data_IF_837722828536
#
_entry.id   IF_837722828536
#
_cell.length_a   1.000
_cell.length_b   1.000
_cell.length_c   1.000
_cell.angle_alpha   90.00
_cell.angle_beta   90.00
_cell.angle_gamma   90.00
#
_symmetry.space_group_name_H-M   'P 1'
#
loop_
_entity.id
_entity.type
_entity.pdbx_description
1 polymer ?
#
# COMPACT_ATOMS: atom_id res chain seq x y z
N UNK A 1 -6.59 1.26 -14.58
CA UNK A 1 -5.20 0.85 -14.99
C UNK A 1 -4.94 -0.43 -15.15
N UNK A 2 -4.68 -0.91 -16.66
CA UNK A 2 -3.56 -2.04 -16.31
C UNK A 2 -2.64 -2.36 -15.94
N UNK A 3 -2.56 -2.87 -14.67
CA UNK A 3 -1.40 -3.21 -13.43
C UNK A 3 -0.66 -3.78 -14.38
N UNK A 4 -0.38 -3.88 -15.67
CA UNK A 4 0.93 -4.31 -16.21
C UNK A 4 2.17 -3.56 -17.03
N UNK A 5 3.17 -4.02 -15.91
CA UNK A 5 4.69 -3.17 -15.94
C UNK A 5 5.24 -4.05 -17.78
N UNK A 6 4.98 -3.76 -18.31
CA UNK A 6 5.75 -4.12 -20.37
C UNK A 6 6.16 -2.93 -20.86
N UNK A 7 7.38 -3.11 -20.65
CA UNK A 7 8.32 -2.12 -21.11
C UNK A 7 8.88 -2.13 -22.89
N UNK A 8 8.56 -1.50 -23.41
CA UNK A 8 8.89 -1.63 -25.16
C UNK A 8 10.58 -2.26 -25.10
N UNK A 9 11.23 -1.56 -24.52
CA UNK A 9 12.62 -1.90 -24.34
C UNK A 9 13.01 -2.76 -23.64
N UNK A 10 12.20 -4.03 -22.35
CA UNK A 10 12.60 -4.38 -21.97
C UNK A 10 11.98 -5.42 -21.63
N UNK A 11 11.13 -5.58 -22.19
CA UNK A 11 9.65 -6.60 -21.87
C UNK A 11 8.93 -6.30 -20.67
N UNK A 12 8.40 -7.58 -20.20
CA UNK A 12 7.19 -7.61 -19.39
C UNK A 12 8.00 -8.19 -18.07
N UNK A 13 8.03 -7.15 -16.54
CA UNK A 13 8.19 -7.12 -15.48
C UNK A 13 7.89 -8.90 -15.35
N UNK A 14 7.95 -9.74 -14.41
CA UNK A 14 7.70 -11.09 -14.25
C UNK A 14 7.61 -10.59 -12.51
N UNK A 15 7.15 -11.53 -12.07
CA UNK A 15 6.86 -12.02 -10.49
C UNK A 15 7.93 -12.43 -10.17
N UNK A 16 8.93 -12.22 -9.12
CA UNK A 16 10.08 -13.15 -8.84
C UNK A 16 9.91 -14.69 -8.33
N UNK A 17 8.89 -14.83 -7.41
CA UNK A 17 8.09 -15.83 -7.32
C UNK A 17 7.61 -16.67 -8.49
N UNK A 18 7.28 -16.70 -9.38
CA UNK A 18 6.28 -17.23 -10.19
C UNK A 18 6.41 -16.54 -11.35
N UNK A 19 7.65 -16.93 -12.58
CA UNK A 19 7.58 -15.99 -13.65
C UNK A 19 6.57 -15.88 -14.64
N UNK A 20 5.37 -16.76 -14.53
CA UNK A 20 4.02 -16.80 -15.03
C UNK A 20 3.70 -15.92 -14.98
N UNK A 21 3.01 -15.19 -13.67
CA UNK A 21 2.36 -14.32 -13.09
C UNK A 21 3.10 -12.79 -13.05
N UNK A 22 2.10 -12.07 -12.86
CA UNK A 22 2.31 -10.71 -12.90
C UNK A 22 3.20 -10.19 -11.82
N UNK A 23 3.74 -9.21 -11.30
CA UNK A 23 4.45 -8.40 -10.35
C UNK A 23 3.42 -7.89 -9.87
N UNK A 24 2.46 -7.00 -10.61
CA UNK A 24 1.49 -6.17 -10.15
C UNK A 24 2.02 -4.86 -11.38
N UNK A 25 1.38 -3.88 -10.55
CA UNK A 25 1.92 -2.53 -11.38
C UNK A 25 0.78 -1.38 -10.55
N UNK A 26 1.55 -0.11 -10.79
CA UNK A 26 2.24 0.52 -12.39
C UNK A 26 3.46 0.05 -11.51
N UNK A 27 4.17 0.17 -10.27
CA UNK A 27 5.59 0.29 -9.70
C UNK A 27 5.76 -1.87 -9.64
N UNK A 28 6.10 -1.88 -10.70
CA UNK A 28 5.74 -3.74 -10.87
C UNK A 28 7.13 -4.11 -10.86
N UNK A 29 7.74 -2.90 -11.52
CA UNK A 29 9.59 -3.27 -11.49
C UNK A 29 9.85 -2.76 -9.84
N UNK A 30 10.07 -2.18 -9.60
CA UNK A 30 9.97 -1.49 -7.62
C UNK A 30 9.89 -2.88 -7.52
N UNK A 31 8.90 -3.43 -7.16
CA UNK A 31 8.47 -4.29 -6.70
C UNK A 31 9.14 -5.65 -7.10
N UNK A 32 9.27 -6.10 -7.84
CA UNK A 32 9.87 -7.35 -8.40
C UNK A 32 11.36 -7.04 -8.21
N UNK A 33 12.15 -5.75 -7.97
CA UNK A 33 13.27 -5.62 -7.60
C UNK A 33 13.64 -5.87 -6.30
N UNK A 34 13.07 -5.55 -5.24
CA UNK A 34 12.92 -4.77 -3.80
C UNK A 34 12.69 -6.90 -3.07
N UNK A 35 11.41 -8.07 -4.06
CA UNK A 35 11.12 -9.03 -3.89
C UNK A 35 12.16 -10.37 -4.18
N UNK A 36 13.47 -9.62 -5.30
CA UNK A 36 14.50 -10.12 -5.97
C UNK A 36 15.57 -9.88 -4.86
N UNK A 37 15.56 -8.73 -3.97
CA UNK A 37 16.77 -8.77 -3.50
C UNK A 37 17.72 -8.01 -3.61
N UNK A 38 17.43 -7.27 -5.08
CA UNK A 38 18.45 -6.41 -5.69
C UNK A 38 18.90 -5.28 -4.99
N UNK A 39 17.22 -4.57 -4.57
CA UNK A 39 17.54 -3.37 -4.01
C UNK A 39 16.48 -3.44 -2.28
N UNK A 40 16.79 -2.92 -1.06
CA UNK A 40 15.90 -3.34 0.14
C UNK A 40 14.78 -2.33 0.28
N UNK A 41 14.38 -1.32 -0.72
CA UNK A 41 14.01 -0.90 -0.70
C UNK A 41 13.46 0.46 -2.59
N UNK A 42 12.52 0.80 -2.70
CA UNK A 42 12.34 1.62 -3.85
C UNK A 42 11.43 2.35 -3.83
N UNK A 43 11.29 3.71 -4.45
CA UNK A 43 10.19 4.29 -4.66
C UNK A 43 8.76 3.90 -5.50
N UNK A 44 7.68 4.48 -4.92
CA UNK A 44 6.72 3.71 -5.89
C UNK A 44 5.78 4.99 -5.71
N UNK A 45 4.32 5.03 -6.86
CA UNK A 45 3.54 6.05 -6.50
C UNK A 45 2.40 5.13 -6.55
N UNK A 46 1.55 5.80 -5.89
CA UNK A 46 -0.40 4.74 -5.53
C UNK A 46 -1.06 6.04 -6.31
N UNK A 47 -2.17 5.81 -7.10
CA UNK A 47 -2.76 6.88 -7.29
C UNK A 47 -4.71 5.86 -7.66
N UNK A 48 -3.94 4.74 -8.10
CA UNK A 48 -4.97 3.36 -8.14
C UNK A 48 -4.57 2.45 -7.38
N UNK A 49 -3.65 2.20 -6.90
CA UNK A 49 -3.36 1.37 -6.17
C UNK A 49 -1.82 0.71 -6.34
N UNK A 50 -1.07 1.90 -6.96
CA UNK A 50 0.20 1.43 -7.68
C UNK A 50 1.40 0.72 -6.82
N UNK A 51 1.14 1.21 -5.28
CA UNK A 51 2.29 0.98 -4.56
C UNK A 51 1.47 -0.55 -3.70
N UNK A 52 0.62 -0.45 -3.15
CA UNK A 52 -0.64 -1.49 -2.73
C UNK A 52 -0.44 -3.04 -3.99
N UNK A 53 -1.02 -2.24 -4.53
CA UNK A 53 -1.38 -3.68 -5.73
C UNK A 53 -0.03 -4.39 -6.33
N UNK A 54 1.25 -4.17 -6.35
CA UNK A 54 2.96 -4.77 -6.83
C UNK A 54 3.04 -5.23 -5.13
N UNK A 55 3.13 -4.84 -4.09
CA UNK A 55 3.65 -5.61 -3.05
C UNK A 55 2.54 -6.29 -2.70
N UNK A 56 1.24 -6.84 -2.58
CA UNK A 56 0.38 -7.35 -2.52
C UNK A 56 1.04 -9.00 -3.19
N UNK A 57 1.15 -8.56 -4.55
CA UNK A 57 1.60 -9.52 -5.72
C UNK A 57 2.98 -10.22 -5.65
N UNK A 58 3.93 -9.30 -4.83
CA UNK A 58 5.58 -10.27 -4.70
C UNK A 58 5.39 -10.27 -3.43
N UNK A 59 4.22 -10.31 -2.58
CA UNK A 59 4.62 -10.51 -1.05
C UNK A 59 5.48 -9.43 -0.49
N UNK A 60 5.29 -8.34 -0.54
CA UNK A 60 5.67 -7.42 0.06
C UNK A 60 5.38 -6.37 1.43
N UNK A 61 5.31 -5.33 2.08
CA UNK A 61 4.96 -4.66 2.58
C UNK A 61 4.97 -2.97 1.53
N UNK A 62 4.04 -2.34 1.30
CA UNK A 62 3.68 -1.40 0.65
C UNK A 62 2.41 -1.00 1.15
N UNK A 63 2.51 0.52 1.87
CA UNK A 63 1.72 1.81 2.67
C UNK A 63 1.40 2.88 1.64
N UNK A 64 0.07 3.27 1.51
CA UNK A 64 -0.15 3.94 0.41
C UNK A 64 -0.29 5.08 1.74
N UNK A 65 0.51 6.39 1.72
CA UNK A 65 0.30 7.43 2.77
C UNK A 65 -0.97 8.01 2.66
N UNK A 66 -1.21 8.82 3.41
CA UNK A 66 -2.32 10.00 3.52
C UNK A 66 -2.07 11.02 2.33
N UNK A 67 -2.80 11.91 2.25
CA UNK A 67 -3.01 12.67 0.79
C UNK A 67 -2.10 14.08 1.57
N UNK A 68 -0.91 14.06 1.50
CA UNK A 68 -0.21 15.28 1.56
C UNK A 68 1.12 15.14 2.85
N UNK A 69 0.79 13.86 3.28
CA UNK A 69 1.81 13.43 4.36
C UNK A 69 3.14 13.48 3.36
N UNK A 70 3.52 12.74 2.38
CA UNK A 70 4.57 12.67 1.70
C UNK A 70 4.63 13.77 0.37
N UNK A 71 4.92 14.74 0.23
CA UNK A 71 5.09 15.95 -0.52
C UNK A 71 5.52 15.33 -2.12
N UNK A 72 5.12 16.11 -3.46
CA UNK A 72 5.34 15.68 -4.27
C UNK A 72 6.03 16.27 -4.75
N UNK A 73 6.51 17.49 -4.28
CA UNK A 73 7.62 19.03 -5.03
C UNK A 73 9.34 18.08 -5.12
N UNK A 74 9.91 19.23 -5.82
CA UNK A 74 9.74 21.02 -5.64
C UNK A 74 8.67 21.34 -6.92
N UNK A 75 8.51 20.17 -7.89
CA UNK A 75 7.89 20.61 -9.03
C UNK A 75 6.45 20.64 -9.57
N UNK A 76 6.24 20.04 -8.41
CA UNK A 76 4.47 20.01 -8.60
C UNK A 76 4.10 19.76 -7.23
N UNK A 77 2.84 20.40 -6.78
CA UNK A 77 1.98 20.79 -5.49
C UNK A 77 0.96 19.32 -5.52
N UNK A 78 0.61 18.66 -6.01
CA UNK A 78 -0.12 17.50 -5.97
C UNK A 78 -0.11 16.65 -7.43
N UNK A 79 0.15 15.70 -7.49
CA UNK A 79 -0.31 14.51 -8.70
C UNK A 79 -1.57 13.98 -8.73
N UNK A 80 -2.54 14.42 -9.83
CA UNK A 80 -4.11 14.36 -10.09
C UNK A 80 -5.04 14.93 -8.83
N UNK A 81 -4.26 15.62 -8.52
CA UNK A 81 -5.84 16.55 -7.85
C UNK A 81 -5.74 15.74 -6.13
N UNK A 82 -4.43 15.83 -5.72
CA UNK A 82 -4.28 14.56 -4.78
C UNK A 82 -4.66 13.13 -4.33
N UNK A 83 -4.93 12.77 -5.68
CA UNK A 83 -5.37 11.43 -5.76
C UNK A 83 -4.17 10.67 -5.46
N UNK A 84 -2.89 10.62 -6.25
CA UNK A 84 -1.67 10.12 -6.24
C UNK A 84 -0.76 10.69 -5.47
N UNK A 85 -0.09 9.59 -4.17
CA UNK A 85 0.65 9.77 -3.41
C UNK A 85 1.90 8.86 -3.40
N UNK A 86 3.06 9.59 -2.98
CA UNK A 86 4.37 8.86 -2.86
C UNK A 86 4.79 8.46 -1.67
N UNK A 87 5.63 6.83 -2.23
CA UNK A 87 6.05 6.25 -0.91
C UNK A 87 7.10 4.90 -1.44
N UNK A 88 7.26 4.49 -0.52
CA UNK A 88 8.51 3.25 -1.26
C UNK A 88 7.47 1.92 -1.05
N UNK A 89 7.87 0.80 -1.52
CA UNK A 89 7.77 -0.82 -1.08
C UNK A 89 9.10 -1.29 -0.96
N UNK A 90 8.53 -1.66 0.20
CA UNK A 90 9.51 -2.44 1.62
C UNK A 90 9.35 -3.83 1.55
N UNK A 91 10.34 -4.53 1.79
CA UNK A 91 10.36 -5.90 2.43
C UNK A 91 9.74 -5.75 4.44
N UNK A 92 10.01 -5.07 4.87
CA UNK A 92 9.65 -5.02 6.24
C UNK A 92 8.82 -3.66 6.75
N UNK A 93 7.92 -3.72 7.91
CA UNK A 93 7.32 -2.35 8.55
C UNK A 93 8.29 -1.53 8.60
N UNK A 94 9.32 -1.97 9.54
CA UNK A 94 10.06 -1.17 9.87
C UNK A 94 10.74 -0.28 8.46
N UNK A 95 11.24 -0.75 7.54
CA UNK A 95 11.92 -0.11 6.82
C UNK A 95 11.04 0.91 5.86
N UNK A 96 9.83 0.76 5.93
CA UNK A 96 8.73 1.66 5.60
C UNK A 96 8.34 2.65 6.37
N UNK A 97 8.43 2.77 7.93
CA UNK A 97 8.48 3.38 9.11
C UNK A 97 9.70 4.20 9.03
N UNK A 98 10.95 4.26 8.55
CA UNK A 98 12.32 4.39 8.40
C UNK A 98 12.57 5.24 7.88
N UNK A 99 11.38 4.94 6.05
CA UNK A 99 11.42 6.21 5.02
C UNK A 99 10.08 7.02 5.27
N UNK A 100 9.43 6.86 6.50
CA UNK A 100 8.60 7.89 6.33
C UNK A 100 9.08 9.12 7.49
N UNK A 101 9.93 8.71 8.13
CA UNK A 101 10.62 9.72 9.34
C UNK A 101 11.35 10.52 8.03
N UNK A 102 11.69 10.23 7.17
CA UNK A 102 12.96 10.68 6.37
C UNK A 102 12.05 11.47 4.97
N UNK A 103 10.86 11.07 4.79
CA UNK A 103 9.62 11.40 3.32
C UNK A 103 8.56 12.22 3.95
N UNK A 104 8.29 12.12 5.17
CA UNK A 104 6.91 13.10 5.59
C UNK A 104 7.43 14.00 5.99
N UNK A 105 6.47 15.38 5.51
CA UNK A 105 6.65 16.71 5.66
C UNK A 105 5.95 17.24 4.78
N UNK A 106 6.10 19.01 4.83
CA UNK A 106 5.81 19.65 3.97
C UNK A 106 6.91 20.17 3.07
N UNK A 107 6.84 20.38 1.60
CA UNK A 107 8.22 21.36 0.81
C UNK A 107 7.00 22.49 0.15
N UNK A 108 7.85 23.48 -0.07
CA UNK A 108 7.70 24.87 -0.83
C UNK A 108 6.52 24.48 -1.63
N UNK A 109 6.27 23.72 -2.32
CA UNK A 109 5.19 23.42 -3.68
C UNK A 109 3.91 22.29 -3.10
N UNK A 110 4.01 22.39 -1.44
CA UNK A 110 2.68 21.45 -1.07
C UNK A 110 1.66 22.48 -0.48
N UNK A 111 0.56 21.74 -1.63
CA UNK A 111 -0.73 22.77 -1.26
C UNK A 111 -1.40 22.22 -0.12
N UNK A 112 -1.33 20.77 1.18
CA UNK A 112 -1.53 20.49 2.11
C UNK A 112 -0.47 20.55 2.66
N UNK A 113 -0.64 21.05 4.48
CA UNK A 113 0.07 20.81 5.23
C UNK A 113 -0.51 19.83 5.84
N UNK A 114 0.76 19.04 6.31
CA UNK A 114 0.15 18.02 7.16
C UNK A 114 1.33 18.57 8.01
N UNK A 115 0.32 18.61 9.41
CA UNK A 115 1.37 18.74 10.71
C UNK A 115 2.50 17.64 11.07
N UNK A 116 3.88 17.91 11.20
CA UNK A 116 4.78 16.95 11.85
C UNK A 116 4.31 16.20 13.09
N UNK A 117 4.51 14.98 12.83
CA UNK A 117 4.51 13.79 14.18
C UNK A 117 4.95 14.74 14.72
N UNK A 118 4.54 14.04 16.60
CA UNK A 118 5.62 14.49 17.70
C UNK A 118 6.52 13.46 17.95
N UNK A 119 6.28 12.13 16.92
CA UNK A 119 6.66 10.83 17.17
C UNK A 119 7.26 10.21 15.80
N UNK A 120 8.77 9.67 16.16
CA UNK A 120 9.02 9.33 14.43
C UNK A 120 7.92 7.62 14.24
N UNK A 121 7.83 7.85 12.85
CA UNK A 121 6.91 6.44 12.33
C UNK A 121 8.14 5.15 13.30
N UNK A 122 9.51 5.14 12.88
CA UNK A 122 10.06 3.94 13.52
C UNK A 122 9.93 3.69 15.08
N UNK A 123 9.78 5.21 15.85
CA UNK A 123 9.80 4.59 17.62
C UNK A 123 8.07 4.39 17.34
N UNK A 124 7.30 4.80 16.77
CA UNK A 124 5.73 3.82 16.93
C UNK A 124 5.93 2.59 17.03
N UNK A 125 6.12 1.77 16.32
CA UNK A 125 6.68 0.29 15.97
C UNK A 125 7.09 0.06 17.73
N UNK A 126 7.67 0.40 18.44
CA UNK A 126 8.41 0.08 19.56
C UNK A 126 7.06 0.24 20.79
N UNK A 127 5.97 1.14 20.24
CA UNK A 127 5.00 1.30 21.56
C UNK A 127 3.85 0.14 21.52
N UNK A 128 3.52 -0.10 22.93
CA UNK A 128 2.29 -1.18 22.79
C UNK A 128 1.30 -1.01 22.19
N UNK A 129 0.95 -1.87 21.49
CA UNK A 129 -1.22 -1.39 20.75
C UNK A 129 -1.90 -1.58 21.80
N UNK A 130 -2.67 -0.31 21.43
CA UNK A 130 -3.91 -0.74 22.39
C UNK A 130 -4.65 -1.85 21.92
N UNK A 131 -5.73 -2.26 22.49
CA UNK A 131 -6.73 -3.60 21.75
C UNK A 131 -7.76 -2.45 20.49
N UNK A 132 -7.51 -2.56 19.44
CA UNK A 132 -8.33 -1.92 18.54
C UNK A 132 -9.61 -2.55 18.07
N UNK A 133 -10.39 -2.16 17.55
CA UNK A 133 -12.03 -2.67 17.04
C UNK A 133 -11.94 -2.97 15.55
N UNK A 134 -11.47 -4.34 14.81
CA UNK A 134 -11.17 -4.32 13.53
C UNK A 134 -12.69 -4.89 12.62
N UNK A 135 -12.77 -4.30 12.10
CA UNK A 135 -13.99 -5.00 11.08
C UNK A 135 -13.28 -5.52 9.54
N UNK A 136 -13.82 -6.46 9.23
CA UNK A 136 -12.72 -7.41 7.78
C UNK A 136 -14.05 -7.49 7.21
N UNK A 137 -14.12 -7.97 5.72
CA UNK A 137 -15.23 -8.55 5.01
C UNK A 137 -14.18 -9.34 3.71
N UNK A 138 -14.59 -10.33 3.79
CA UNK A 138 -14.56 -11.33 2.24
C UNK A 138 -15.12 -11.35 1.07
N UNK A 139 -15.92 -10.20 1.53
CA UNK A 139 -16.65 -9.72 -0.11
C UNK A 139 -16.13 -8.46 -0.88
N UNK A 140 -16.52 -8.23 -2.44
CA UNK A 140 -16.26 -7.12 -2.98
C UNK A 140 -17.08 -6.48 -2.71
N UNK A 141 -16.74 -4.87 -2.40
CA UNK A 141 -17.84 -3.83 -2.60
C UNK A 141 -18.46 -3.37 -3.84
N UNK A 142 -17.58 -4.11 -4.91
CA UNK A 142 -17.84 -3.53 -6.58
C UNK A 142 -18.80 -4.69 -7.03
N UNK A 143 -19.12 -6.23 -5.96
CA UNK A 143 -19.70 -7.03 -6.52
C UNK A 143 -19.05 -7.72 -7.63
N UNK A 144 -19.07 -9.08 -7.54
CA UNK A 144 -18.12 -9.99 -8.23
C UNK A 144 -17.38 -11.19 -7.60
N UNK A 145 -16.88 -11.71 -8.29
CA UNK A 145 -16.28 -13.41 -7.16
C UNK A 145 -15.06 -13.23 -6.56
N UNK A 146 -14.77 -13.19 -5.54
CA UNK A 146 -13.42 -12.97 -4.82
C UNK A 146 -12.75 -14.46 -4.68
N UNK A 147 -11.62 -14.89 -5.28
CA UNK A 147 -11.24 -16.05 -4.90
C UNK A 147 -11.15 -16.80 -3.66
N UNK A 148 -11.00 -17.66 -3.78
CA UNK A 148 -11.40 -18.30 -2.48
C UNK A 148 -9.94 -18.50 -1.55
N UNK A 149 -8.46 -18.26 -2.36
CA UNK A 149 -7.26 -17.60 -1.90
C UNK A 149 -6.97 -16.36 -1.18
N UNK A 150 -7.97 -15.54 -1.25
CA UNK A 150 -7.97 -14.16 -0.95
C UNK A 150 -9.04 -14.20 -0.08
N UNK A 151 -10.16 -14.87 0.15
CA UNK A 151 -11.10 -14.60 0.99
C UNK A 151 -10.63 -15.36 2.18
N UNK A 152 -9.76 -16.61 2.16
CA UNK A 152 -8.80 -17.19 3.56
C UNK A 152 -7.80 -16.67 4.06
N UNK A 153 -7.16 -16.10 2.74
CA UNK A 153 -6.07 -15.01 3.42
C UNK A 153 -6.56 -13.69 4.41
N UNK A 154 -7.55 -13.39 4.26
CA UNK A 154 -8.60 -12.50 5.07
C UNK A 154 -8.82 -12.95 6.58
N UNK A 155 -9.83 -13.98 6.00
CA UNK A 155 -9.99 -14.94 7.75
C UNK A 155 -8.80 -15.06 8.39
N UNK A 156 -7.30 -15.47 7.62
CA UNK A 156 -6.55 -16.20 8.45
C UNK A 156 -5.89 -14.79 9.16
N UNK A 157 -6.10 -13.55 8.36
CA UNK A 157 -5.68 -12.52 8.86
C UNK A 157 -6.56 -11.98 10.31
N UNK A 158 -7.80 -12.19 10.35
CA UNK A 158 -8.91 -11.56 11.28
C UNK A 158 -8.04 -12.52 12.30
N UNK A 159 -8.30 -13.67 11.98
CA UNK A 159 -7.86 -14.68 13.34
C UNK A 159 -6.84 -15.01 14.39
N UNK A 160 -5.95 -14.61 13.16
CA UNK A 160 -4.44 -13.97 13.80
C UNK A 160 -4.49 -12.69 14.59
N UNK A 161 -5.32 -11.38 14.16
CA UNK A 161 -5.46 -10.35 14.88
C UNK A 161 -6.34 -10.57 16.28
N UNK A 162 -7.18 -11.24 16.50
CA UNK A 162 -8.33 -11.98 17.60
C UNK A 162 -7.17 -12.76 18.14
N UNK A 163 -6.45 -13.53 18.15
CA UNK A 163 -5.09 -14.40 18.81
C UNK A 163 -4.63 -13.31 19.55
N UNK A 164 -4.18 -12.24 18.88
CA UNK A 164 -3.74 -10.89 19.35
C UNK A 164 -3.89 -9.92 20.06
N UNK A 165 -5.74 -10.35 20.32
CA UNK A 165 -6.07 -9.88 21.47
C UNK A 165 -7.03 -8.14 21.13
N UNK A 166 -7.15 -8.40 20.07
CA UNK A 166 -7.87 -7.07 19.20
C UNK A 166 -9.90 -7.94 18.92
N UNK A 167 -10.44 -7.15 19.20
CA UNK A 167 -11.61 -6.99 18.70
C UNK A 167 -11.95 -7.09 17.41
N UNK A 168 -12.57 -8.20 16.81
CA UNK A 168 -12.53 -8.30 15.52
C UNK A 168 -13.48 -8.96 15.12
N UNK A 169 -14.16 -8.32 13.63
CA UNK A 169 -16.02 -8.47 13.72
C UNK A 169 -15.96 -8.48 11.79
N UNK A 170 -16.83 -9.60 11.74
CA UNK A 170 -16.63 -9.79 10.10
C UNK A 170 -18.14 -8.35 9.90
N UNK A 171 -17.45 -7.20 9.27
CA UNK A 171 -17.93 -5.60 8.57
C UNK A 171 -17.82 -4.94 7.44
N UNK A 172 -18.46 -4.93 6.72
CA UNK A 172 -18.29 -3.78 5.90
C UNK A 172 -18.31 -2.28 6.07
N UNK A 173 -18.33 -1.33 5.88
CA UNK A 173 -18.55 -0.02 5.99
C UNK A 173 -20.41 0.39 5.01
N UNK A 174 -20.75 0.90 5.75
CA UNK A 174 -22.01 1.26 5.17
C UNK A 174 -21.58 2.56 3.85
N UNK A 175 -22.35 2.10 2.62
CA UNK A 175 -22.58 3.70 1.79
C UNK A 175 -21.40 3.28 0.93
N UNK A 176 -20.30 2.08 0.45
CA UNK A 176 -19.63 1.89 -0.56
C UNK A 176 -20.58 1.16 -0.98
N UNK A 177 -21.72 1.91 -1.93
CA UNK A 177 -22.20 1.79 -3.28
C UNK A 177 -21.40 1.74 -4.55
N UNK A 178 -21.04 0.77 -5.28
CA UNK A 178 -20.24 0.95 -6.60
C UNK A 178 -20.80 1.57 -7.18
N UNK A 179 -22.75 1.66 -7.24
CA UNK A 179 -23.66 2.65 -7.90
C UNK A 179 -23.32 3.89 -8.17
N UNK A 180 -22.60 4.62 -7.03
CA UNK A 180 -22.52 6.12 -7.11
C UNK A 180 -20.95 6.26 -7.33
N UNK A 181 -20.01 5.39 -8.46
CA UNK A 181 -19.08 5.70 -8.68
C UNK A 181 -18.49 5.41 -9.93
N UNK A 182 -19.84 5.57 -10.43
CA UNK A 182 -20.36 4.99 -11.85
C UNK A 182 -20.32 6.73 -12.66
#
# INVERSE_FOLDING_TARGET
GRGTVNTVAFGITRNPWDLSRTAGGSSGGTAAAVAAGIVPFGSAGDGGGSIRIPSACCGLFGVKPSRGLVPSGPDYGEIWDGASVEHVITRSVRDSAAMLDVLAGSDAASHVAVPPTENSYLQALEQPLHKLKIGFSTESPMGGTVAVECRDAVRNVADLLQSLGHEVHEAAPDGIDATRLS
#
